data_IF_252634510753
#
_entry.id   IF_252634510753
#
_cell.length_a   1.000
_cell.length_b   1.000
_cell.length_c   1.000
_cell.angle_alpha   90.00
_cell.angle_beta   90.00
_cell.angle_gamma   90.00
#
_symmetry.space_group_name_H-M   'P 1'
#
loop_
_entity.id
_entity.type
_entity.pdbx_description
1 polymer ?
#
# COMPACT_ATOMS: atom_id res chain seq x y z
N UNK A 1 17.03 57.16 9.25
CA UNK A 1 15.96 56.65 8.00
C UNK A 1 16.09 54.87 7.88
N UNK A 2 17.29 53.98 7.90
CA UNK A 2 16.93 52.91 8.02
C UNK A 2 16.34 52.00 8.40
N UNK A 3 16.27 52.28 9.83
CA UNK A 3 15.37 51.61 11.14
C UNK A 3 14.06 51.50 10.83
N UNK A 4 13.40 52.46 10.06
CA UNK A 4 11.93 52.50 9.86
C UNK A 4 11.94 51.39 8.63
N UNK A 5 12.53 51.20 7.31
CA UNK A 5 12.42 50.97 6.24
C UNK A 5 12.79 49.38 6.68
N UNK A 6 13.36 48.85 7.64
CA UNK A 6 13.77 47.40 8.78
C UNK A 6 12.76 46.65 9.12
N UNK A 7 11.96 47.80 10.23
CA UNK A 7 10.94 47.29 11.10
C UNK A 7 9.48 46.98 10.14
N UNK A 8 9.52 47.85 9.18
CA UNK A 8 8.40 47.57 8.10
C UNK A 8 8.11 46.49 6.93
N UNK A 9 9.62 46.06 7.10
CA UNK A 9 10.08 45.04 5.67
C UNK A 9 9.56 43.57 6.95
N UNK A 10 10.14 43.62 8.25
CA UNK A 10 9.83 42.70 9.10
C UNK A 10 8.41 42.31 9.75
N UNK A 11 7.80 43.48 9.85
CA UNK A 11 6.04 43.44 9.71
C UNK A 11 5.54 43.24 8.72
N UNK A 12 6.07 42.90 7.23
CA UNK A 12 5.40 42.62 6.07
C UNK A 12 5.92 41.19 6.23
N UNK A 13 6.74 40.70 6.44
CA UNK A 13 7.36 39.15 6.38
C UNK A 13 6.53 38.35 7.30
N UNK A 14 6.25 38.74 8.56
CA UNK A 14 5.36 38.54 9.94
C UNK A 14 4.16 37.88 8.95
N UNK A 15 3.55 39.11 8.32
CA UNK A 15 2.33 38.98 8.16
C UNK A 15 1.88 38.26 7.40
N UNK A 16 3.03 37.68 5.91
CA UNK A 16 2.90 37.14 4.60
C UNK A 16 3.11 35.94 5.40
N UNK A 17 4.02 35.68 6.29
CA UNK A 17 4.16 34.34 7.09
C UNK A 17 2.76 34.08 8.21
N UNK A 18 2.15 34.32 8.69
CA UNK A 18 1.17 34.19 8.85
C UNK A 18 0.12 33.94 7.99
N UNK A 19 -0.23 34.42 7.56
CA UNK A 19 -1.32 34.38 5.96
C UNK A 19 -1.11 33.10 6.09
N UNK A 20 0.39 32.91 5.67
CA UNK A 20 0.64 31.62 4.68
C UNK A 20 0.87 30.19 5.63
N UNK A 21 1.16 30.50 7.02
CA UNK A 21 0.89 29.72 8.02
C UNK A 21 -1.13 29.18 8.42
N UNK A 22 -1.93 30.37 8.75
CA UNK A 22 -3.22 30.06 8.09
C UNK A 22 -3.93 29.54 7.20
N UNK A 23 -3.21 29.87 5.81
CA UNK A 23 -3.75 29.35 4.71
C UNK A 23 -3.18 27.69 4.58
N UNK A 24 -1.95 27.69 4.90
CA UNK A 24 -1.22 25.75 5.05
C UNK A 24 -1.94 24.95 6.01
N UNK A 25 -2.83 25.73 6.95
CA UNK A 25 -3.33 25.07 8.25
C UNK A 25 -4.74 24.54 7.43
N UNK A 26 -5.61 25.85 6.73
CA UNK A 26 -6.77 25.52 5.98
C UNK A 26 -6.72 24.65 5.32
N UNK A 27 -5.55 24.33 4.37
CA UNK A 27 -5.81 23.34 3.05
C UNK A 27 -5.11 22.30 3.46
N UNK A 28 -4.52 22.03 4.63
CA UNK A 28 -3.76 20.46 5.08
C UNK A 28 -4.38 20.51 6.68
N UNK A 29 -5.73 20.47 6.78
CA UNK A 29 -6.18 20.05 8.33
C UNK A 29 -5.92 18.58 8.80
N UNK A 30 -5.52 17.56 8.09
CA UNK A 30 -5.05 16.28 8.27
C UNK A 30 -3.69 16.20 8.78
N UNK A 31 -2.77 17.31 8.50
CA UNK A 31 -1.34 17.30 8.71
C UNK A 31 -1.40 18.26 10.34
N UNK A 32 -2.32 19.20 11.01
CA UNK A 32 -2.41 19.64 11.88
C UNK A 32 -2.73 18.07 12.71
N UNK A 33 -3.80 17.70 12.57
CA UNK A 33 -4.42 16.76 13.00
C UNK A 33 -3.14 15.65 13.48
N UNK A 34 -2.65 15.04 12.77
CA UNK A 34 -1.47 13.96 12.59
C UNK A 34 0.08 14.60 11.87
N UNK A 35 0.39 15.17 12.50
CA UNK A 35 2.20 15.84 12.30
C UNK A 35 3.06 14.83 12.30
N UNK A 36 3.72 15.16 11.59
CA UNK A 36 4.57 13.91 11.02
C UNK A 36 5.71 13.98 12.32
N UNK A 37 6.04 12.41 12.56
CA UNK A 37 7.56 12.21 13.80
C UNK A 37 8.36 11.86 13.26
N UNK A 38 9.13 11.90 11.34
CA UNK A 38 10.07 11.88 10.70
C UNK A 38 9.86 12.38 9.65
N UNK A 39 11.70 12.54 8.96
CA UNK A 39 11.33 13.75 7.59
C UNK A 39 10.69 12.53 6.71
N UNK A 40 10.62 11.74 6.89
CA UNK A 40 10.33 10.68 6.26
C UNK A 40 9.05 10.60 5.65
N UNK A 41 8.21 10.73 6.86
CA UNK A 41 7.05 11.08 7.45
C UNK A 41 6.37 12.58 6.52
N UNK A 42 7.18 13.08 7.06
CA UNK A 42 6.69 14.56 6.15
C UNK A 42 7.15 14.69 5.01
N UNK A 43 7.81 14.16 4.24
CA UNK A 43 7.86 14.17 2.80
C UNK A 43 7.13 13.46 2.29
N UNK A 44 6.72 12.47 2.66
CA UNK A 44 5.09 11.12 1.96
C UNK A 44 4.23 11.87 2.25
N UNK A 45 3.84 12.74 2.88
CA UNK A 45 2.96 14.03 2.85
C UNK A 45 2.30 14.60 2.04
N UNK A 46 3.20 14.83 0.98
CA UNK A 46 3.63 15.86 -0.31
C UNK A 46 4.16 15.21 -1.49
N UNK A 47 4.75 14.13 -1.67
CA UNK A 47 5.49 13.57 -2.53
C UNK A 47 5.05 11.97 -2.53
N UNK A 48 5.74 10.99 -3.64
CA UNK A 48 5.32 9.84 -3.46
C UNK A 48 6.30 9.36 -2.38
N UNK A 49 5.18 8.14 -1.73
CA UNK A 49 6.16 7.78 -0.96
C UNK A 49 7.81 6.84 -1.16
N UNK A 50 7.32 6.26 -2.29
CA UNK A 50 8.60 4.91 -2.59
C UNK A 50 9.39 5.93 -3.31
N UNK A 51 9.57 7.68 -3.32
CA UNK A 51 10.88 8.58 -3.43
C UNK A 51 11.16 8.68 -2.46
N UNK A 52 10.18 9.19 -1.59
CA UNK A 52 10.55 9.33 -0.35
C UNK A 52 11.42 8.40 0.40
N UNK A 53 11.05 6.96 0.30
CA UNK A 53 12.16 5.82 1.08
C UNK A 53 13.25 6.22 0.39
N UNK A 54 13.80 5.96 -0.93
CA UNK A 54 14.68 6.13 -1.72
C UNK A 54 15.13 7.30 -0.63
N UNK A 55 14.97 8.23 -0.77
CA UNK A 55 15.59 9.46 0.21
C UNK A 55 16.66 8.53 0.99
N UNK A 56 15.34 8.56 2.36
CA UNK A 56 16.15 8.00 3.34
C UNK A 56 16.46 6.96 3.40
N UNK A 57 16.86 5.92 2.52
CA UNK A 57 17.63 4.89 2.22
C UNK A 57 18.82 5.74 1.74
N UNK A 58 18.90 6.27 0.80
CA UNK A 58 20.51 7.13 0.35
C UNK A 58 20.88 7.67 1.88
N UNK A 59 20.38 8.65 2.38
CA UNK A 59 20.58 9.32 3.83
C UNK A 59 21.17 8.15 4.75
N UNK A 60 20.49 6.91 4.97
CA UNK A 60 20.99 6.02 5.65
C UNK A 60 22.58 5.60 5.13
N UNK A 61 22.54 5.57 3.75
CA UNK A 61 23.92 4.80 3.02
C UNK A 61 25.22 5.68 3.95
N UNK A 62 24.81 7.16 2.93
CA UNK A 62 25.74 8.21 3.27
C UNK A 62 26.05 8.35 4.44
N UNK A 63 25.05 8.40 5.63
CA UNK A 63 25.77 8.27 7.44
C UNK A 63 26.32 6.79 8.01
N UNK A 64 26.39 5.90 6.62
CA UNK A 64 26.85 4.40 7.11
C UNK A 64 26.13 3.68 8.16
N UNK A 65 24.68 3.85 8.21
CA UNK A 65 23.68 3.47 8.72
C UNK A 65 23.32 2.25 8.20
N UNK A 66 23.26 1.25 9.12
CA UNK A 66 22.60 -0.01 8.50
C UNK A 66 21.17 0.03 8.33
N UNK A 67 21.06 -0.51 6.64
CA UNK A 67 19.65 -0.52 6.11
C UNK A 67 18.64 -1.55 6.94
N UNK A 68 18.01 -1.33 7.84
CA UNK A 68 16.94 -2.05 8.44
C UNK A 68 15.82 -2.86 7.73
N UNK A 69 15.82 -4.23 7.90
CA UNK A 69 15.20 -5.17 7.00
C UNK A 69 14.55 -5.55 8.36
N UNK A 70 12.83 -5.57 7.66
CA UNK A 70 11.99 -6.34 8.95
C UNK A 70 11.60 -7.26 7.71
N UNK A 71 11.48 -8.36 8.41
CA UNK A 71 10.65 -9.89 7.82
C UNK A 71 9.37 -9.97 8.59
N UNK A 72 8.52 -9.68 7.38
CA UNK A 72 6.86 -9.91 8.38
C UNK A 72 6.36 -10.84 7.44
N UNK A 73 5.33 -11.67 8.07
CA UNK A 73 4.39 -12.48 7.27
C UNK A 73 3.70 -11.59 6.01
N UNK A 74 4.14 -12.48 4.88
CA UNK A 74 3.52 -11.91 3.60
C UNK A 74 2.16 -11.46 3.21
N UNK A 75 1.02 -12.67 4.49
CA UNK A 75 0.00 -12.55 4.47
C UNK A 75 -0.98 -12.40 5.68
N UNK A 76 -1.64 -11.29 5.93
CA UNK A 76 -2.07 -10.98 7.27
C UNK A 76 -2.84 -12.10 7.67
N UNK A 77 -2.61 -12.14 9.12
CA UNK A 77 -3.26 -13.22 9.91
C UNK A 77 -4.89 -12.73 9.91
N UNK A 78 -5.72 -13.75 8.98
CA UNK A 78 -6.91 -13.92 8.56
C UNK A 78 -8.07 -13.23 9.85
N UNK A 79 -7.77 -14.01 11.36
CA UNK A 79 -8.34 -13.40 12.26
C UNK A 79 -8.61 -12.28 12.27
N UNK A 80 -7.53 -11.18 12.51
CA UNK A 80 -7.23 -9.74 12.73
C UNK A 80 -7.96 -9.12 11.02
N UNK A 81 -7.34 -9.39 10.21
CA UNK A 81 -7.53 -8.82 8.93
C UNK A 81 -7.92 -9.76 7.96
N UNK A 82 -9.90 -10.26 7.92
CA UNK A 82 -10.13 -11.13 6.88
C UNK A 82 -10.78 -10.20 5.57
N UNK A 83 -10.45 -9.09 5.59
CA UNK A 83 -10.89 -8.29 4.36
C UNK A 83 -11.84 -7.56 4.44
N UNK A 84 -12.06 -6.71 4.99
CA UNK A 84 -13.23 -5.86 4.97
C UNK A 84 -13.46 -5.15 3.95
N UNK A 85 -15.26 -5.54 3.12
CA UNK A 85 -15.42 -4.62 1.93
C UNK A 85 -16.29 -3.72 2.37
N UNK A 86 -16.86 -3.04 1.05
CA UNK A 86 -17.71 -1.89 1.45
C UNK A 86 -18.79 -2.52 0.99
N UNK A 87 -20.41 -2.28 1.92
CA UNK A 87 -21.41 -2.67 1.36
C UNK A 87 -21.68 -1.89 0.76
N UNK A 88 -21.45 -0.64 0.07
CA UNK A 88 -22.47 -0.21 -0.79
C UNK A 88 -21.93 -0.15 -1.92
N UNK A 89 -20.72 -0.71 -2.39
CA UNK A 89 -20.10 -1.34 -3.03
C UNK A 89 -20.10 -2.60 -3.81
N UNK A 90 -21.27 -2.83 -4.98
CA UNK A 90 -21.63 -3.69 -5.55
C UNK A 90 -21.64 -4.40 -7.24
N UNK A 91 -22.11 -5.75 -7.63
CA UNK A 91 -21.45 -5.99 -8.54
C UNK A 91 -22.62 -4.86 -9.95
N UNK A 92 -23.76 -4.51 -9.43
CA UNK A 92 -24.17 -3.91 -10.14
C UNK A 92 -24.25 -2.03 -9.95
N UNK A 93 -23.24 -2.09 -8.95
CA UNK A 93 -22.66 -0.58 -9.01
C UNK A 93 -21.20 -0.31 -9.46
N UNK A 94 -20.49 -1.03 -9.86
CA UNK A 94 -19.16 -1.18 -10.42
C UNK A 94 -18.79 -0.07 -11.37
N UNK A 95 -19.91 -0.36 -12.50
CA UNK A 95 -19.92 1.08 -13.66
C UNK A 95 -19.66 2.07 -12.89
N UNK A 96 -20.38 2.78 -12.19
CA UNK A 96 -20.54 3.63 -11.47
C UNK A 96 -19.51 4.35 -10.27
N UNK A 97 -18.92 2.98 -9.61
CA UNK A 97 -18.06 3.37 -8.85
C UNK A 97 -16.61 2.81 -8.87
N UNK A 98 -16.14 1.42 -8.83
CA UNK A 98 -14.82 0.60 -8.88
C UNK A 98 -14.26 1.07 -10.32
N UNK A 99 -14.74 1.12 -11.20
CA UNK A 99 -14.47 1.47 -12.95
C UNK A 99 -14.44 2.50 -13.28
N UNK A 100 -14.52 3.83 -12.26
CA UNK A 100 -13.94 5.09 -12.79
C UNK A 100 -12.91 5.11 -12.37
N UNK A 101 -12.15 6.19 -13.28
CA UNK A 101 -10.65 6.36 -13.32
C UNK A 101 -10.37 6.72 -11.85
N UNK A 102 -11.21 7.54 -11.51
CA UNK A 102 -10.94 8.77 -10.47
C UNK A 102 -11.45 8.10 -8.90
N UNK A 103 -11.93 6.98 -8.89
CA UNK A 103 -12.99 6.11 -7.78
C UNK A 103 -11.85 5.71 -6.82
N UNK A 104 -10.36 5.83 -6.75
CA UNK A 104 -9.81 5.36 -5.92
C UNK A 104 -8.92 6.19 -5.39
N UNK A 105 -8.68 7.36 -6.40
CA UNK A 105 -8.23 8.53 -5.68
C UNK A 105 -9.29 9.19 -4.59
N UNK A 106 -10.43 8.97 -5.06
CA UNK A 106 -11.06 10.13 -4.32
C UNK A 106 -11.51 9.18 -3.22
N UNK A 107 -11.82 8.03 -2.79
CA UNK A 107 -11.65 7.56 -1.76
C UNK A 107 -10.31 6.85 -0.73
N UNK A 108 -9.63 7.22 -1.33
CA UNK A 108 -8.20 7.27 -0.78
C UNK A 108 -7.59 7.50 0.87
N UNK A 109 -7.29 7.58 1.22
CA UNK A 109 -7.58 8.19 2.84
C UNK A 109 -6.02 8.96 2.78
N UNK A 110 -6.05 9.97 3.33
CA UNK A 110 -4.86 11.29 3.72
C UNK A 110 -3.65 10.18 4.01
N UNK A 111 -2.44 10.71 3.49
CA UNK A 111 -1.13 10.38 3.87
C UNK A 111 -0.78 10.16 5.34
N UNK A 112 -1.08 11.64 6.23
CA UNK A 112 -0.85 12.05 7.58
C UNK A 112 -1.93 11.09 8.24
N UNK A 113 -3.17 10.57 7.61
CA UNK A 113 -3.80 9.46 8.37
C UNK A 113 -3.38 8.60 8.27
N UNK A 114 -2.88 7.71 7.11
CA UNK A 114 -2.42 6.47 6.71
C UNK A 114 -0.83 6.40 7.84
N UNK A 115 0.30 7.70 7.67
CA UNK A 115 0.99 7.24 8.60
C UNK A 115 0.43 7.69 10.13
N UNK A 116 -0.63 7.53 11.19
CA UNK A 116 -1.64 8.13 12.04
C UNK A 116 -1.46 6.44 12.63
N UNK A 117 -2.23 5.46 11.40
CA UNK A 117 -2.67 4.82 11.31
C UNK A 117 -1.53 3.32 11.31
N UNK A 118 -0.10 3.98 10.71
CA UNK A 118 0.77 2.93 10.46
C UNK A 118 1.32 2.72 11.88
N UNK A 119 1.66 4.14 12.54
CA UNK A 119 2.17 4.44 14.11
C UNK A 119 1.98 3.45 14.92
N UNK A 120 0.23 3.29 14.84
CA UNK A 120 -0.63 2.87 16.13
C UNK A 120 -0.75 1.31 15.72
N UNK A 121 -0.79 0.58 14.47
CA UNK A 121 -0.43 -0.63 14.04
C UNK A 121 1.19 -1.12 14.49
N UNK A 122 2.04 -0.46 14.44
CA UNK A 122 3.37 -0.97 14.58
C UNK A 122 3.14 -1.08 16.57
N UNK A 123 3.06 0.12 16.89
CA UNK A 123 3.21 0.19 18.22
C UNK A 123 2.84 -1.16 18.94
N UNK A 124 1.47 -1.41 18.53
CA UNK A 124 0.97 -2.68 18.72
C UNK A 124 0.95 -3.81 18.51
N UNK A 125 1.43 -3.83 17.05
CA UNK A 125 2.03 -5.56 16.88
C UNK A 125 3.75 -5.71 16.65
N UNK A 126 4.01 -4.64 16.73
CA UNK A 126 5.65 -4.94 16.75
C UNK A 126 6.14 -3.76 17.70
N UNK A 127 6.26 -3.57 18.93
CA UNK A 127 6.59 -2.62 19.95
C UNK A 127 8.07 -1.90 19.57
N UNK A 128 8.95 -0.87 19.49
CA UNK A 128 10.28 -0.83 19.18
C UNK A 128 10.75 -0.72 17.81
N UNK A 129 9.97 -1.41 16.73
CA UNK A 129 10.04 -1.01 15.63
C UNK A 129 10.06 0.59 14.80
N UNK A 130 10.70 0.84 14.20
CA UNK A 130 10.32 1.96 13.14
C UNK A 130 8.75 2.04 12.52
N UNK A 131 8.26 2.80 12.90
CA UNK A 131 6.61 2.80 12.04
C UNK A 131 7.43 2.92 10.00
N UNK A 132 8.68 4.07 10.07
CA UNK A 132 8.69 4.09 8.63
C UNK A 132 9.11 2.81 7.76
N UNK A 133 9.75 1.56 9.10
CA UNK A 133 9.85 0.43 7.71
C UNK A 133 8.79 -0.40 7.54
N UNK A 134 7.77 0.14 7.84
CA UNK A 134 5.71 -0.20 7.39
C UNK A 134 5.67 0.35 6.36
N UNK A 135 4.77 -0.15 5.42
CA UNK A 135 3.40 0.03 4.67
C UNK A 135 2.33 -0.35 5.01
N UNK A 136 1.52 1.05 5.29
CA UNK A 136 -0.22 0.39 5.41
C UNK A 136 -0.40 -0.20 4.32
N UNK A 137 -1.62 -1.01 4.44
CA UNK A 137 -2.19 -1.64 3.23
C UNK A 137 -3.32 -2.26 3.93
N UNK A 138 -4.26 -2.00 2.40
CA UNK A 138 -5.60 -2.96 2.51
C UNK A 138 -5.57 -4.03 1.44
N UNK A 139 -6.06 -5.29 2.50
CA UNK A 139 -5.80 -6.87 2.19
C UNK A 139 -7.06 -6.56 0.47
N UNK A 140 -8.43 -6.04 0.80
CA UNK A 140 -9.00 -6.13 -0.44
C UNK A 140 -9.04 -4.34 -0.78
N UNK A 141 -8.57 -4.35 -2.03
CA UNK A 141 -8.01 -2.51 -2.28
C UNK A 141 -9.06 -2.13 -2.64
N UNK A 142 -9.07 -0.34 -2.45
CA UNK A 142 -10.36 0.24 -3.04
C UNK A 142 -10.61 -0.01 -3.81
N UNK A 143 -10.36 0.05 -4.65
CA UNK A 143 -10.27 -0.72 -6.94
C UNK A 143 -10.95 -1.98 -6.84
N UNK A 144 -11.35 -3.04 -5.42
CA UNK A 144 -11.95 -3.89 -5.67
C UNK A 144 -13.27 -4.00 -4.32
N UNK A 145 -13.14 -2.70 -3.95
CA UNK A 145 -14.66 -2.12 -2.91
C UNK A 145 -14.10 -2.38 -1.32
N UNK A 146 -13.05 -2.49 -1.50
CA UNK A 146 -12.34 -2.63 -0.08
C UNK A 146 -12.82 -1.25 0.77
N UNK A 147 -12.98 -1.86 2.58
CA UNK A 147 -13.22 -0.55 3.32
C UNK A 147 -12.38 0.01 3.61
N UNK A 148 -11.91 1.10 3.42
CA UNK A 148 -11.15 2.45 3.82
C UNK A 148 -10.54 2.32 5.30
N UNK A 149 -11.48 2.47 6.18
CA UNK A 149 -10.94 2.82 7.33
C UNK A 149 -11.23 1.92 8.22
N UNK A 150 -11.66 0.38 7.98
CA UNK A 150 -11.84 -0.59 8.56
C UNK A 150 -11.02 -1.58 9.00
N UNK A 151 -10.20 -1.30 10.71
CA UNK A 151 -9.53 -2.39 10.93
C UNK A 151 -9.00 -3.36 10.08
N UNK A 152 -10.39 -4.42 10.21
CA UNK A 152 -10.19 -5.88 9.41
C UNK A 152 -10.34 -5.93 8.20
N UNK A 153 -9.93 -4.57 7.38
CA UNK A 153 -9.23 -4.23 6.02
C UNK A 153 -7.93 -4.01 5.80
N UNK A 154 -7.38 -3.52 7.22
CA UNK A 154 -5.82 -2.83 7.48
C UNK A 154 -4.90 -3.69 7.49
N UNK A 155 -3.71 -3.72 7.30
CA UNK A 155 -2.63 -4.44 7.69
C UNK A 155 -1.30 -3.97 7.37
N UNK A 156 -0.08 -4.52 7.95
CA UNK A 156 1.21 -3.63 7.85
C UNK A 156 2.31 -4.65 6.91
N UNK A 157 2.34 -3.94 5.56
CA UNK A 157 3.76 -4.44 5.00
C UNK A 157 4.81 -3.94 5.33
N UNK A 158 5.94 -4.82 4.87
CA UNK A 158 7.29 -4.25 4.51
C UNK A 158 7.29 -3.16 3.89
N UNK A 159 8.12 -2.43 3.60
CA UNK A 159 8.60 -1.56 2.78
C UNK A 159 9.46 -2.18 1.86
N UNK A 160 10.56 -3.02 2.40
CA UNK A 160 11.42 -3.47 1.64
C UNK A 160 11.19 -4.84 1.11
N UNK A 161 11.33 -5.18 0.06
CA UNK A 161 11.34 -6.41 -0.57
C UNK A 161 10.05 -6.35 -1.34
N UNK A 162 9.38 -7.75 -2.56
CA UNK A 162 8.81 -7.57 -3.63
C UNK A 162 7.21 -6.77 -3.61
N UNK A 163 7.28 -7.60 -2.07
CA UNK A 163 5.57 -8.22 -2.00
C UNK A 163 4.73 -6.90 -2.12
N UNK A 164 4.88 -5.70 -1.70
CA UNK A 164 4.34 -4.47 -2.19
C UNK A 164 3.90 -4.29 -3.69
N UNK A 165 5.03 -4.21 -4.40
CA UNK A 165 5.09 -4.20 -5.68
C UNK A 165 4.10 -5.35 -6.37
N UNK A 166 4.51 -6.39 -5.99
CA UNK A 166 3.94 -7.47 -6.63
C UNK A 166 2.12 -7.24 -6.31
N UNK A 167 1.65 -7.22 -5.04
CA UNK A 167 0.08 -7.01 -4.92
C UNK A 167 0.08 -6.04 -5.64
N UNK A 168 0.64 -4.56 -5.48
CA UNK A 168 -0.21 -3.76 -6.65
C UNK A 168 -0.33 -4.08 -7.52
N UNK A 169 0.45 -5.13 -8.66
CA UNK A 169 0.39 -5.05 -10.04
C UNK A 169 -0.95 -6.28 -10.07
N UNK A 170 -0.91 -7.21 -8.85
CA UNK A 170 -2.36 -8.23 -8.79
C UNK A 170 -3.48 -7.11 -8.65
N UNK A 171 -3.18 -6.14 -7.75
CA UNK A 171 -4.69 -5.64 -7.79
C UNK A 171 -5.24 -5.13 -8.91
N UNK A 172 -4.45 -4.41 -9.86
CA UNK A 172 -4.28 -3.95 -11.03
C UNK A 172 -5.10 -4.74 -11.99
N UNK A 173 -4.37 -5.65 -12.08
CA UNK A 173 -5.27 -6.87 -13.44
C UNK A 173 -6.86 -7.31 -12.37
N UNK A 174 -6.89 -7.46 -11.01
CA UNK A 174 -7.76 -7.71 -10.58
C UNK A 174 -9.09 -7.21 -11.39
N UNK A 175 -8.97 -5.53 -10.95
CA UNK A 175 -9.37 -4.44 -11.10
C UNK A 175 -10.14 -4.52 -13.01
N UNK A 176 -8.80 -4.86 -13.84
CA UNK A 176 -9.33 -4.94 -15.14
C UNK A 176 -9.79 -5.69 -15.07
N UNK A 177 -10.12 -6.83 -14.90
CA UNK A 177 -10.87 -8.12 -15.00
C UNK A 177 -12.10 -8.04 -14.39
N UNK A 178 -12.45 -7.47 -12.67
CA UNK A 178 -14.02 -6.97 -12.96
C UNK A 178 -14.35 -5.74 -13.51
N UNK A 179 -13.86 -5.08 -14.16
CA UNK A 179 -14.41 -3.42 -14.68
C UNK A 179 -14.52 -4.45 -16.51
N UNK A 180 -13.74 -4.94 -16.98
CA UNK A 180 -14.16 -5.50 -18.41
C UNK A 180 -15.18 -7.17 -18.07
N UNK A 181 -15.57 -7.40 -16.53
CA UNK A 181 -16.47 -8.33 -16.84
C UNK A 181 -15.85 -9.46 -16.80
N UNK A 182 -15.26 -9.97 -16.73
CA UNK A 182 -14.83 -11.34 -16.74
C UNK A 182 -14.56 -11.93 -15.55
N UNK A 183 -14.59 -11.84 -14.33
CA UNK A 183 -15.05 -12.15 -12.96
C UNK A 183 -16.11 -10.93 -12.22
N UNK A 184 -16.76 -11.60 -11.50
CA UNK A 184 -17.31 -10.73 -10.34
C UNK A 184 -16.53 -10.30 -9.25
N UNK A 185 -16.65 -8.99 -8.93
CA UNK A 185 -16.45 -8.82 -7.85
C UNK A 185 -16.22 -9.35 -6.81
N UNK A 186 -16.70 -9.93 -5.97
CA UNK A 186 -16.98 -11.08 -5.15
C UNK A 186 -16.35 -12.30 -5.06
N UNK A 187 -15.45 -12.50 -6.77
CA UNK A 187 -14.67 -13.80 -6.59
C UNK A 187 -13.11 -13.00 -6.52
N UNK A 188 -13.26 -11.70 -7.09
CA UNK A 188 -12.11 -11.05 -7.01
C UNK A 188 -11.53 -10.35 -5.83
N UNK A 189 -12.57 -10.32 -5.22
CA UNK A 189 -12.43 -9.64 -3.01
C UNK A 189 -11.92 -10.50 -2.44
N UNK A 190 -12.84 -12.16 -2.72
CA UNK A 190 -12.71 -13.41 -1.82
C UNK A 190 -11.30 -13.98 -2.31
N UNK A 191 -10.51 -13.98 -3.36
CA UNK A 191 -9.44 -14.66 -3.96
C UNK A 191 -7.97 -13.20 -2.77
N UNK A 192 -8.06 -12.10 -3.49
CA UNK A 192 -7.08 -11.70 -2.69
C UNK A 192 -7.65 -11.57 -1.39
N UNK A 193 -8.25 -11.22 -0.58
CA UNK A 193 -8.59 -11.87 1.22
C UNK A 193 -8.05 -13.23 1.01
N UNK A 194 -8.79 -14.21 0.84
CA UNK A 194 -8.20 -15.37 1.29
C UNK A 194 -6.32 -15.90 1.09
N UNK A 195 -5.90 -15.73 -0.04
CA UNK A 195 -4.15 -15.64 -0.47
C UNK A 195 -4.50 -15.04 -1.05
N UNK A 196 -3.77 -13.82 -1.28
CA UNK A 196 -2.90 -12.30 -2.26
C UNK A 196 -1.66 -13.31 -3.35
N UNK A 197 -1.13 -14.23 -2.36
CA UNK A 197 0.44 -14.56 -3.17
C UNK A 197 -0.37 -15.75 -3.90
N UNK A 198 -0.96 -16.45 -3.56
CA UNK A 198 -1.42 -17.49 -4.45
C UNK A 198 -2.25 -17.18 -5.26
N UNK A 199 -2.66 -16.02 -5.31
CA UNK A 199 -3.89 -15.65 -6.17
C UNK A 199 -2.71 -15.08 -7.20
N UNK A 200 -1.98 -13.92 -7.19
CA UNK A 200 -0.49 -13.76 -7.24
C UNK A 200 -0.09 -14.90 -8.75
N UNK A 201 0.08 -15.63 -7.93
CA UNK A 201 0.87 -16.70 -8.59
C UNK A 201 -0.26 -17.55 -9.96
N UNK A 202 -1.60 -17.88 -9.75
CA UNK A 202 -2.57 -18.13 -10.56
C UNK A 202 -2.90 -17.14 -11.57
N UNK A 203 -2.88 -15.94 -11.19
CA UNK A 203 -3.56 -15.02 -12.18
C UNK A 203 -2.49 -14.04 -13.27
N UNK A 204 -1.03 -14.07 -12.66
CA UNK A 204 -0.29 -13.38 -13.19
C UNK A 204 0.38 -13.76 -14.57
N UNK A 205 -0.43 -14.48 -15.18
CA UNK A 205 0.11 -15.22 -16.46
C UNK A 205 0.02 -14.32 -17.93
N UNK A 206 1.42 -15.03 -18.52
CA UNK A 206 1.46 -13.78 -19.76
C UNK A 206 0.50 -14.23 -20.50
N UNK A 207 -0.32 -14.50 -20.72
CA UNK A 207 -1.81 -14.43 -21.27
C UNK A 207 -2.44 -13.48 -20.82
N UNK A 208 -2.77 -13.35 -19.46
CA UNK A 208 -4.09 -12.23 -18.41
C UNK A 208 -3.39 -10.97 -19.08
N UNK A 209 -1.54 -10.96 -18.38
CA UNK A 209 -0.99 -9.54 -18.98
C UNK A 209 -1.14 -8.84 -20.35
N UNK A 210 -1.10 -10.07 -21.31
CA UNK A 210 -1.03 -9.64 -22.64
C UNK A 210 -2.57 -9.46 -23.06
N UNK A 211 -3.78 -9.79 -22.64
CA UNK A 211 -4.93 -9.65 -22.98
C UNK A 211 -5.54 -8.30 -22.38
N UNK A 212 -4.78 -7.65 -21.14
CA UNK A 212 -5.41 -6.19 -20.70
C UNK A 212 -3.96 -5.58 -20.81
N UNK A 213 -3.45 -5.66 -21.61
CA UNK A 213 -1.85 -4.66 -22.46
C UNK A 213 -1.43 -4.15 -21.12
N UNK A 214 -1.27 -5.24 -19.66
CA UNK A 214 0.06 -5.15 -18.70
C UNK A 214 1.33 -5.29 -18.90
N UNK A 215 2.49 -4.74 -18.37
CA UNK A 215 3.85 -5.08 -18.17
C UNK A 215 4.08 -6.62 -18.70
N UNK A 216 4.53 -7.35 -19.07
CA UNK A 216 4.78 -8.92 -19.17
C UNK A 216 5.80 -9.28 -18.48
N UNK A 217 6.66 -8.44 -18.00
CA UNK A 217 7.65 -8.37 -17.00
C UNK A 217 6.99 -8.72 -15.33
N UNK A 218 5.88 -8.54 -15.32
CA UNK A 218 5.18 -9.09 -14.15
C UNK A 218 4.46 -10.31 -13.86
N UNK A 219 4.57 -10.77 -14.67
CA UNK A 219 4.71 -12.12 -15.29
C UNK A 219 5.51 -12.85 -13.94
N UNK A 220 4.66 -14.23 -12.96
CA UNK A 220 4.93 -15.14 -12.19
C UNK A 220 6.68 -15.35 -13.00
N UNK A 221 7.86 -14.98 -11.83
CA UNK A 221 9.05 -15.14 -11.50
C UNK A 221 9.15 -16.12 -10.63
N UNK A 222 10.14 -17.59 -10.53
CA UNK A 222 11.03 -17.89 -9.55
C UNK A 222 11.70 -17.39 -8.75
N UNK A 223 12.00 -16.21 -9.26
CA UNK A 223 12.96 -14.97 -8.43
C UNK A 223 11.80 -14.47 -7.20
N UNK A 224 10.35 -14.04 -7.19
CA UNK A 224 10.01 -13.46 -6.64
C UNK A 224 9.22 -14.22 -5.79
N UNK A 225 9.38 -16.23 -5.91
CA UNK A 225 8.62 -16.65 -5.14
C UNK A 225 9.59 -18.30 -5.48
N UNK A 226 10.56 -17.82 -4.49
CA UNK A 226 11.80 -19.12 -4.27
C UNK A 226 11.26 -20.12 -3.91
N UNK A 227 11.47 -21.50 -4.38
CA UNK A 227 10.75 -22.65 -3.68
C UNK A 227 11.17 -22.87 -2.64
N UNK A 228 10.35 -22.96 -1.59
CA UNK A 228 10.57 -23.33 -0.46
C UNK A 228 11.74 -24.53 0.08
N UNK A 229 13.05 -24.29 0.02
CA UNK A 229 14.22 -24.85 0.20
C UNK A 229 14.21 -25.18 2.09
N UNK A 230 13.57 -26.43 2.31
CA UNK A 230 13.56 -26.77 3.46
C UNK A 230 14.70 -27.41 3.61
N UNK A 231 16.01 -27.65 4.83
CA UNK A 231 17.07 -27.96 4.79
C UNK A 231 17.06 -29.23 4.98
N UNK A 232 16.08 -30.06 5.22
CA UNK A 232 15.78 -31.18 5.81
C UNK A 232 14.63 -31.94 4.69
N UNK A 233 14.86 -32.47 4.02
CA UNK A 233 14.42 -33.26 2.96
C UNK A 233 14.14 -34.99 3.77
N UNK A 234 13.70 -34.70 4.51
CA UNK A 234 13.83 -36.46 5.48
C UNK A 234 12.29 -36.45 6.32
N UNK A 235 11.36 -35.58 6.49
CA UNK A 235 10.05 -36.12 7.49
C UNK A 235 8.93 -35.05 6.75
N UNK A 236 8.35 -35.26 5.78
CA UNK A 236 6.79 -34.93 5.73
C UNK A 236 6.85 -34.64 4.15
N UNK A 237 6.78 -36.24 3.89
CA UNK A 237 6.34 -36.89 2.28
C UNK A 237 4.72 -37.23 2.76
N UNK A 238 4.37 -36.12 3.37
CA UNK A 238 2.38 -36.26 4.37
C UNK A 238 1.75 -35.16 3.10
N UNK A 239 2.35 -34.09 2.23
CA UNK A 239 1.76 -33.03 1.99
C UNK A 239 1.78 -32.51 0.35
N UNK A 240 2.68 -33.40 -0.61
CA UNK A 240 3.17 -33.10 -1.84
C UNK A 240 2.11 -33.97 -2.34
N UNK A 241 0.63 -32.96 -2.49
CA UNK A 241 -0.36 -32.92 -3.82
C UNK A 241 -0.91 -31.93 -3.38
N UNK A 242 -1.21 -31.48 -4.71
CA UNK A 242 -1.85 -29.86 -4.93
C UNK A 242 -0.24 -29.01 -5.41
N UNK A 243 0.42 -29.30 -6.55
CA UNK A 243 1.32 -28.01 -6.93
C UNK A 243 0.96 -28.19 -8.53
N UNK A 244 -0.31 -28.77 -8.49
CA UNK A 244 -0.78 -28.90 -10.26
C UNK A 244 -1.73 -27.91 -9.96
N UNK A 245 -2.10 -26.61 -9.47
CA UNK A 245 -2.90 -25.79 -9.81
C UNK A 245 -2.96 -25.28 -11.18
N UNK A 246 -4.20 -26.08 -11.90
CA UNK A 246 -4.54 -25.24 -13.34
C UNK A 246 -4.24 -23.83 -13.03
N UNK A 247 -3.82 -23.00 -14.17
CA UNK A 247 -3.98 -21.37 -14.07
C UNK A 247 -5.46 -21.13 -14.04
N UNK A 248 -5.44 -20.20 -13.51
CA UNK A 248 -7.18 -19.32 -13.39
C UNK A 248 -7.13 -19.20 -14.80
N UNK A 249 -7.62 -20.57 -15.65
CA UNK A 249 -8.90 -20.57 -16.54
C UNK A 249 -9.90 -20.15 -15.91
N UNK A 250 -9.67 -17.75 -16.08
CA UNK A 250 -11.13 -17.16 -15.66
C UNK A 250 -11.65 -16.71 -16.88
#
# INVERSE_FOLDING_TARGET
MASRRVKTQIGILLAGAVILGAVFVQSHPDFVAHPPRSSREACGQFFDPANCQAAATFAAINAKQPIRQIVLPSIPDPARTPGAINPAITQDNIAATICKGEYQAEKSLPPSWKAAVTRRLVESLYPGENPDDFSLDYLVPISLGGAVADPRNLWLQTWTGPDRELKDHLEMLLTKMVCNRQIALSVAQQRIASDWRDTYQRAMTPKNLAQYQMPLKWAVSPEQFPPFTSPNIGQIEGQRAQVEGEPLIL
#
